data_IF_136136864257
#
_entry.id   IF_136136864257
#
_cell.length_a   1.000
_cell.length_b   1.000
_cell.length_c   1.000
_cell.angle_alpha   90.00
_cell.angle_beta   90.00
_cell.angle_gamma   90.00
#
_symmetry.space_group_name_H-M   'P 1'
#
loop_
_entity.id
_entity.type
_entity.pdbx_description
1 polymer ?
#
# COMPACT_ATOMS: atom_id res chain seq x y z
N UNK A 1 32.03 -40.19 17.60
CA UNK A 1 31.97 -38.94 18.22
C UNK A 1 33.09 -37.93 17.46
N UNK A 2 32.35 -37.02 16.79
CA UNK A 2 32.87 -35.64 15.87
C UNK A 2 33.58 -35.17 17.30
N UNK A 3 35.25 -35.15 17.28
CA UNK A 3 35.75 -33.97 18.18
C UNK A 3 35.40 -32.58 17.54
N UNK A 4 34.64 -32.00 18.32
CA UNK A 4 34.92 -30.54 18.14
C UNK A 4 36.30 -29.80 18.11
N UNK A 5 36.91 -29.67 17.20
CA UNK A 5 38.39 -29.46 17.05
C UNK A 5 38.13 -28.09 17.01
N UNK A 6 38.30 -27.76 18.80
CA UNK A 6 37.94 -26.42 18.99
C UNK A 6 38.96 -25.02 18.60
N UNK A 7 38.43 -24.37 17.69
CA UNK A 7 39.07 -23.08 17.40
C UNK A 7 39.11 -22.53 18.57
N UNK A 8 40.08 -21.70 18.68
CA UNK A 8 40.28 -20.47 19.62
C UNK A 8 39.03 -19.13 19.66
N UNK A 9 37.92 -19.52 20.96
CA UNK A 9 36.97 -18.46 21.41
C UNK A 9 37.17 -17.32 21.67
N UNK A 10 37.50 -16.41 20.92
CA UNK A 10 37.51 -15.33 21.97
C UNK A 10 35.61 -14.30 22.35
N UNK A 11 36.29 -13.95 23.31
CA UNK A 11 34.95 -12.82 24.15
C UNK A 11 34.63 -12.03 23.49
N UNK A 12 33.56 -11.10 22.57
CA UNK A 12 33.28 -9.85 22.38
C UNK A 12 32.74 -9.78 23.17
N UNK A 13 33.61 -8.17 23.35
CA UNK A 13 33.27 -7.06 24.50
C UNK A 13 31.42 -6.28 24.17
N UNK A 14 31.17 -6.08 25.21
CA UNK A 14 29.57 -5.08 24.52
C UNK A 14 30.23 -3.96 23.83
N UNK A 15 31.03 -3.02 23.91
CA UNK A 15 31.64 -2.03 23.17
C UNK A 15 32.28 -2.30 21.46
N UNK A 16 32.20 -3.83 21.00
CA UNK A 16 32.48 -4.79 20.01
C UNK A 16 30.92 -4.76 18.88
N UNK A 17 30.05 -4.47 19.83
CA UNK A 17 28.68 -4.49 19.37
C UNK A 17 27.94 -3.13 19.15
N UNK A 18 27.50 -2.68 18.32
CA UNK A 18 26.63 -1.66 17.71
C UNK A 18 25.64 -2.12 17.41
N UNK A 19 24.67 -1.46 17.87
CA UNK A 19 23.14 -1.87 17.38
C UNK A 19 23.05 -0.35 16.24
N UNK A 20 22.68 -0.22 14.90
CA UNK A 20 22.24 0.26 14.31
C UNK A 20 21.12 0.40 13.71
N UNK A 21 20.30 1.32 13.80
CA UNK A 21 18.80 1.48 12.68
C UNK A 21 19.31 2.56 11.87
N UNK A 22 19.15 1.85 10.41
CA UNK A 22 18.77 2.83 9.36
C UNK A 22 17.69 2.48 8.82
N UNK A 23 17.66 3.33 7.56
CA UNK A 23 16.09 3.71 6.47
C UNK A 23 16.42 3.83 5.56
N UNK A 24 16.04 3.14 4.88
CA UNK A 24 15.98 3.37 3.15
C UNK A 24 15.00 4.04 2.59
N UNK A 25 14.73 4.69 2.25
CA UNK A 25 13.68 5.66 1.56
C UNK A 25 13.68 5.32 -0.59
N UNK A 26 12.58 5.02 -0.63
CA UNK A 26 12.44 4.83 -2.05
C UNK A 26 11.03 5.96 -2.13
N UNK A 27 10.96 6.67 -3.17
CA UNK A 27 10.40 7.36 -3.72
C UNK A 27 9.07 6.86 -4.71
N UNK A 28 7.68 6.84 -4.65
CA UNK A 28 6.78 6.59 -5.93
C UNK A 28 6.43 7.80 -6.06
N UNK A 29 6.28 7.18 -7.61
CA UNK A 29 5.63 8.66 -8.47
C UNK A 29 4.49 7.94 -9.19
N UNK A 30 3.44 8.18 -9.17
CA UNK A 30 2.35 7.25 -10.01
C UNK A 30 1.50 8.58 -11.24
N UNK A 31 1.32 8.07 -12.51
CA UNK A 31 0.88 9.25 -12.88
C UNK A 31 -0.52 9.07 -13.65
N UNK A 32 -1.01 10.06 -13.91
CA UNK A 32 -2.67 10.19 -14.16
C UNK A 32 -3.03 9.23 -15.07
N UNK A 33 -1.98 8.92 -16.14
CA UNK A 33 -2.20 8.02 -17.31
C UNK A 33 -2.43 6.66 -16.93
N UNK A 34 -1.24 6.12 -15.77
CA UNK A 34 -1.92 5.06 -15.49
C UNK A 34 -2.89 4.17 -15.18
N UNK A 35 -3.43 5.46 -13.80
CA UNK A 35 -4.86 5.11 -13.21
C UNK A 35 -5.65 5.18 -13.67
N UNK A 36 -6.16 6.23 -15.28
CA UNK A 36 -7.12 6.53 -16.12
C UNK A 36 -6.95 5.30 -17.22
N UNK A 37 -5.94 4.78 -17.40
CA UNK A 37 -5.52 4.07 -18.86
C UNK A 37 -6.96 2.88 -18.60
N UNK A 38 -7.03 2.41 -19.75
CA UNK A 38 -8.02 1.18 -19.57
C UNK A 38 -6.90 -0.13 -19.11
N UNK A 39 -6.10 -0.18 -20.38
CA UNK A 39 -4.94 -1.23 -20.12
C UNK A 39 -4.28 -1.66 -18.81
N UNK A 40 -4.02 -0.69 -18.08
CA UNK A 40 -3.50 -0.52 -17.11
C UNK A 40 -4.20 -0.77 -16.04
N UNK A 41 -5.71 -0.77 -15.76
CA UNK A 41 -6.29 -0.39 -15.11
C UNK A 41 -7.24 -2.39 -15.09
N UNK A 42 -6.29 -2.98 -13.94
CA UNK A 42 -7.33 -4.56 -14.27
C UNK A 42 -8.80 -4.43 -13.43
N UNK A 43 -9.80 -4.70 -14.19
CA UNK A 43 -10.94 -5.77 -13.50
C UNK A 43 -11.25 -7.01 -12.78
N UNK A 44 -11.92 -7.09 -12.02
CA UNK A 44 -12.33 -8.72 -11.65
C UNK A 44 -13.67 -8.90 -11.93
N UNK A 45 -13.79 -9.90 -12.08
CA UNK A 45 -15.43 -10.45 -12.87
C UNK A 45 -15.74 -11.67 -11.56
N UNK A 46 -16.40 -10.61 -10.15
CA UNK A 46 -16.77 -11.45 -9.12
C UNK A 46 -18.10 -11.80 -8.98
N UNK A 47 -18.99 -10.58 -9.05
CA UNK A 47 -20.16 -10.56 -8.99
C UNK A 47 -20.88 -10.62 -10.43
N UNK A 48 -21.79 -11.11 -10.61
CA UNK A 48 -22.79 -11.68 -11.38
C UNK A 48 -24.19 -11.72 -11.29
N UNK A 49 -24.78 -10.69 -11.45
CA UNK A 49 -26.28 -10.33 -10.92
C UNK A 49 -27.15 -10.82 -12.24
N UNK A 50 -27.63 -11.96 -12.37
CA UNK A 50 -28.12 -12.70 -13.71
C UNK A 50 -29.55 -13.06 -13.24
N UNK A 51 -30.33 -12.83 -14.52
CA UNK A 51 -31.81 -13.23 -14.36
C UNK A 51 -32.67 -12.10 -15.63
N UNK A 52 -32.48 -11.02 -15.81
CA UNK A 52 -33.20 -10.25 -17.30
C UNK A 52 -31.60 -9.56 -18.12
N UNK A 53 -31.88 -9.81 -19.02
CA UNK A 53 -30.66 -9.15 -20.05
C UNK A 53 -29.21 -9.82 -19.83
N UNK A 54 -28.02 -9.32 -20.43
CA UNK A 54 -26.96 -9.79 -20.16
C UNK A 54 -26.70 -10.20 -18.87
N UNK A 55 -27.23 -9.53 -17.85
CA UNK A 55 -26.91 -9.55 -16.30
C UNK A 55 -25.68 -8.39 -15.84
N UNK A 56 -25.35 -7.77 -15.06
CA UNK A 56 -24.42 -7.01 -14.55
C UNK A 56 -23.27 -8.31 -13.70
N UNK A 57 -21.94 -7.48 -14.04
CA UNK A 57 -20.90 -8.39 -14.11
C UNK A 57 -19.71 -7.23 -13.71
N UNK A 58 -19.26 -7.13 -12.43
CA UNK A 58 -18.49 -6.47 -11.83
C UNK A 58 -17.69 -6.37 -10.34
N UNK A 59 -16.62 -6.51 -10.25
CA UNK A 59 -15.58 -6.16 -9.26
C UNK A 59 -15.77 -5.52 -7.68
N UNK A 60 -15.17 -6.11 -6.91
CA UNK A 60 -15.22 -5.11 -5.86
C UNK A 60 -14.07 -4.27 -5.71
N UNK A 61 -12.93 -4.43 -5.85
CA UNK A 61 -11.71 -3.11 -6.20
C UNK A 61 -11.32 -3.14 -8.04
N UNK A 62 -11.00 -2.84 -8.16
CA UNK A 62 -9.79 -2.60 -9.30
C UNK A 62 -8.49 -2.42 -8.89
N UNK A 63 -7.31 -2.94 -10.04
CA UNK A 63 -6.07 -2.60 -9.48
C UNK A 63 -5.45 -2.19 -10.68
N UNK A 64 -4.47 -0.83 -9.95
CA UNK A 64 -3.92 -0.16 -11.15
C UNK A 64 -2.46 -0.73 -11.20
N UNK A 65 -1.77 -0.86 -12.29
CA UNK A 65 -0.76 -1.42 -12.99
C UNK A 65 0.29 -0.49 -13.53
N UNK A 66 1.33 -0.69 -13.37
CA UNK A 66 2.25 0.32 -13.68
C UNK A 66 2.92 0.60 -15.77
N UNK A 67 2.12 -0.86 -15.77
CA UNK A 67 1.53 -1.05 -17.21
C UNK A 67 0.66 -2.32 -17.59
N UNK A 68 0.72 -2.33 -18.87
CA UNK A 68 -0.78 -3.17 -19.31
C UNK A 68 -0.44 -4.35 -18.73
N UNK A 69 -1.82 -4.74 -18.01
CA UNK A 69 -2.20 -5.71 -16.74
C UNK A 69 -1.75 -7.25 -17.33
N UNK A 70 -1.54 -7.40 -18.73
CA UNK A 70 -1.43 -8.31 -19.27
C UNK A 70 0.26 -8.84 -19.46
N UNK A 71 1.26 -8.16 -19.25
CA UNK A 71 2.36 -8.71 -19.78
C UNK A 71 2.71 -9.09 -18.05
N UNK A 72 3.54 -9.65 -18.33
CA UNK A 72 4.24 -10.54 -16.84
C UNK A 72 5.12 -10.04 -16.00
N UNK A 73 5.83 -8.40 -16.75
CA UNK A 73 6.43 -7.88 -16.05
C UNK A 73 5.49 -6.40 -15.40
N UNK A 74 4.08 -6.47 -15.35
CA UNK A 74 3.44 -5.46 -14.58
C UNK A 74 3.50 -5.38 -13.41
N UNK A 75 3.83 -4.61 -12.51
CA UNK A 75 3.62 -4.75 -11.25
C UNK A 75 2.32 -3.99 -10.89
N UNK A 76 1.97 -4.49 -9.75
CA UNK A 76 0.61 -3.76 -9.10
C UNK A 76 1.29 -2.57 -8.16
N UNK A 77 0.48 -1.44 -8.73
CA UNK A 77 1.26 -0.07 -7.75
C UNK A 77 -0.38 -0.34 -6.56
N UNK A 78 -1.51 -0.03 -6.90
CA UNK A 78 -2.64 -0.23 -6.02
C UNK A 78 -3.86 -0.80 -6.22
N UNK A 79 -4.74 -0.80 -5.29
CA UNK A 79 -6.01 -1.19 -5.35
C UNK A 79 -6.90 -0.23 -5.09
N UNK A 80 -7.88 0.25 -5.85
CA UNK A 80 -9.52 1.57 -5.44
C UNK A 80 -10.48 0.46 -5.39
N UNK A 81 -11.22 0.99 -4.51
CA UNK A 81 -12.26 0.53 -4.44
C UNK A 81 -13.30 1.55 -3.61
N UNK A 82 -14.38 1.39 -3.29
CA UNK A 82 -15.69 2.55 -3.01
C UNK A 82 -16.36 1.32 -1.67
N UNK A 83 -16.27 1.91 -0.70
CA UNK A 83 -17.37 1.71 0.48
C UNK A 83 -18.49 2.47 1.29
N UNK A 84 -19.50 1.78 1.78
CA UNK A 84 -20.67 2.58 2.50
C UNK A 84 -20.51 2.75 3.61
N UNK A 85 -21.06 2.97 4.54
CA UNK A 85 -21.03 2.66 6.06
C UNK A 85 -22.40 2.49 6.46
N UNK A 86 -23.04 1.37 7.37
CA UNK A 86 -23.93 1.15 7.14
C UNK A 86 -25.27 1.86 7.77
N UNK A 87 -24.47 2.70 8.67
CA UNK A 87 -25.57 3.61 9.29
C UNK A 87 -25.64 4.83 8.86
N UNK A 88 -24.84 5.51 7.79
CA UNK A 88 -24.90 6.47 6.73
C UNK A 88 -26.24 6.61 6.01
N UNK A 89 -26.53 8.14 5.55
CA UNK A 89 -27.69 8.45 5.30
C UNK A 89 -27.53 7.83 3.96
N UNK A 90 -26.83 7.82 3.11
CA UNK A 90 -26.98 7.24 1.95
C UNK A 90 -27.39 5.85 1.68
N UNK A 91 -26.76 4.54 2.71
CA UNK A 91 -27.58 3.69 2.92
C UNK A 91 -28.35 3.56 3.56
N UNK A 92 -29.13 4.51 4.26
CA UNK A 92 -30.71 4.27 5.47
C UNK A 92 -31.61 4.93 4.54
N UNK A 93 -31.21 5.60 3.61
CA UNK A 93 -32.32 6.10 2.53
C UNK A 93 -32.57 5.69 1.86
N UNK A 94 -31.51 4.76 1.52
CA UNK A 94 -31.63 4.03 0.03
C UNK A 94 -32.50 2.90 0.38
N UNK A 95 -32.42 2.19 1.91
CA UNK A 95 -33.20 0.73 2.31
C UNK A 95 -34.36 0.86 2.63
N UNK A 96 -34.66 -0.24 2.00
CA UNK A 96 -36.23 -0.32 1.96
C UNK A 96 -36.49 -1.20 3.10
N UNK A 97 -35.77 -1.90 4.43
CA UNK A 97 -35.73 -2.25 5.14
C UNK A 97 -35.13 -3.81 5.42
N UNK A 98 -35.24 -4.37 6.66
CA UNK A 98 -34.31 -5.65 6.88
C UNK A 98 -34.90 -6.56 6.50
N UNK A 99 -34.72 -8.03 5.79
CA UNK A 99 -35.12 -9.47 6.11
C UNK A 99 -34.80 -9.77 7.67
N UNK A 100 -35.65 -11.01 7.73
CA UNK A 100 -35.98 -11.84 8.58
C UNK A 100 -34.54 -12.39 9.16
N UNK A 101 -33.35 -12.49 8.31
CA UNK A 101 -32.20 -12.42 8.59
C UNK A 101 -31.07 -11.26 9.27
N UNK A 102 -31.63 -10.33 8.93
CA UNK A 102 -30.67 -8.70 9.30
C UNK A 102 -30.20 -8.23 8.51
N UNK A 103 -30.55 -8.93 7.09
CA UNK A 103 -29.80 -7.92 5.57
C UNK A 103 -30.71 -7.02 5.30
N UNK A 104 -29.81 -5.72 4.75
CA UNK A 104 -30.57 -4.80 4.41
C UNK A 104 -30.95 -5.42 2.96
N UNK A 105 -32.30 -4.61 2.24
CA UNK A 105 -32.75 -4.88 1.00
C UNK A 105 -32.90 -3.42 1.09
N UNK A 106 -32.83 -3.53 -0.54
CA UNK A 106 -32.58 -2.10 -1.22
C UNK A 106 -33.58 -2.23 -2.19
N UNK A 107 -33.69 -1.30 -3.03
CA UNK A 107 -35.13 -0.74 -4.07
C UNK A 107 -33.81 -1.61 -5.57
N UNK A 108 -34.88 -1.91 -6.56
CA UNK A 108 -34.65 -2.49 -7.84
C UNK A 108 -33.34 -2.16 -8.61
N UNK A 109 -33.64 -0.39 -8.53
CA UNK A 109 -32.97 0.47 -8.92
C UNK A 109 -31.61 0.75 -8.34
N UNK A 110 -31.12 0.08 -7.46
CA UNK A 110 -29.76 -0.04 -7.02
C UNK A 110 -29.03 -0.75 -7.04
N UNK A 111 -27.05 -1.05 -7.13
CA UNK A 111 -26.54 -2.04 -7.61
C UNK A 111 -25.80 -1.93 -6.51
N UNK A 112 -25.17 -3.55 -6.20
CA UNK A 112 -23.78 -3.63 -5.26
C UNK A 112 -23.81 -2.95 -3.57
N UNK A 113 -25.27 -2.52 -3.32
CA UNK A 113 -25.50 -1.80 -1.88
C UNK A 113 -24.98 -3.06 -0.84
N UNK A 114 -25.11 -4.08 -0.71
CA UNK A 114 -24.52 -4.77 0.55
C UNK A 114 -23.04 -4.91 0.64
N UNK A 115 -22.81 -5.19 -1.02
CA UNK A 115 -21.17 -5.32 -1.76
C UNK A 115 -20.48 -4.17 -0.86
N UNK A 116 -21.07 -3.04 -0.96
CA UNK A 116 -20.02 -1.90 -0.76
C UNK A 116 -20.20 -1.15 0.68
N UNK A 117 -21.53 -2.05 1.60
CA UNK A 117 -21.34 -2.55 2.85
C UNK A 117 -20.01 -3.27 3.46
N UNK A 118 -20.29 -4.14 3.00
CA UNK A 118 -19.46 -5.27 3.56
C UNK A 118 -17.82 -5.15 3.56
N UNK A 119 -17.71 -4.54 2.22
CA UNK A 119 -16.04 -3.80 1.68
C UNK A 119 -15.77 -2.58 2.90
N UNK A 120 -16.49 -1.65 3.32
CA UNK A 120 -16.55 -0.87 4.19
C UNK A 120 -16.32 -1.67 5.62
N UNK A 121 -16.97 -2.52 6.19
CA UNK A 121 -16.96 -3.20 7.39
C UNK A 121 -15.30 -3.69 7.32
N UNK A 122 -14.85 -4.64 6.26
CA UNK A 122 -13.77 -5.40 6.23
C UNK A 122 -12.57 -4.77 5.97
N UNK A 123 -12.78 -2.80 5.68
CA UNK A 123 -11.43 -2.27 5.64
C UNK A 123 -11.60 -1.61 7.27
N UNK A 124 -12.55 -1.28 7.63
CA UNK A 124 -13.07 -1.15 9.28
C UNK A 124 -12.44 -2.08 10.20
N UNK A 125 -13.03 -3.55 9.84
CA UNK A 125 -12.09 -4.67 10.44
C UNK A 125 -10.43 -4.53 10.72
N UNK A 126 -10.07 -4.43 9.05
CA UNK A 126 -8.54 -4.52 9.13
C UNK A 126 -7.62 -3.23 10.33
N UNK A 127 -8.46 -2.33 9.69
CA UNK A 127 -7.88 -0.45 9.76
C UNK A 127 -8.33 -0.25 11.69
N UNK A 128 -9.67 -0.15 12.07
CA UNK A 128 -10.28 0.46 13.34
C UNK A 128 -9.68 -0.75 14.23
N UNK A 129 -10.10 -2.08 13.80
CA UNK A 129 -10.03 -3.26 14.70
C UNK A 129 -11.67 -3.93 15.11
N UNK A 130 -12.70 -3.33 14.35
CA UNK A 130 -14.34 -3.58 14.53
C UNK A 130 -14.68 -3.13 12.83
N UNK A 131 -15.71 -3.85 13.16
CA UNK A 131 -16.55 -4.49 11.40
C UNK A 131 -17.35 -3.10 11.44
N UNK A 132 -18.06 -2.87 12.78
CA UNK A 132 -18.94 -2.03 13.07
C UNK A 132 -18.92 -0.55 13.23
N UNK A 133 -17.51 -0.07 13.23
CA UNK A 133 -16.58 1.22 13.42
C UNK A 133 -16.88 2.07 12.32
N UNK A 134 -17.23 3.23 12.11
CA UNK A 134 -16.73 4.41 11.21
C UNK A 134 -15.70 5.22 10.98
N UNK A 135 -15.15 4.93 9.87
CA UNK A 135 -13.82 6.16 10.02
C UNK A 135 -14.67 7.51 10.15
N UNK A 136 -13.81 8.46 11.18
CA UNK A 136 -13.82 9.92 11.09
C UNK A 136 -12.50 10.79 10.39
N UNK A 137 -12.56 11.99 9.83
CA UNK A 137 -11.42 12.57 9.62
C UNK A 137 -12.17 14.36 10.26
N UNK A 138 -11.48 14.05 11.45
CA UNK A 138 -10.56 14.12 11.90
C UNK A 138 -10.40 12.62 12.34
N UNK A 139 -9.52 11.84 12.81
CA UNK A 139 -9.61 10.67 12.87
C UNK A 139 -9.76 10.72 14.71
N UNK A 140 -10.85 9.86 15.58
CA UNK A 140 -11.63 9.51 16.53
C UNK A 140 -12.48 11.21 16.92
N UNK A 141 -13.12 11.29 16.12
CA UNK A 141 -13.91 12.43 16.08
C UNK A 141 -15.24 12.05 16.20
N UNK A 142 -15.96 12.73 17.17
CA UNK A 142 -17.31 11.71 17.62
C UNK A 142 -18.51 12.52 16.99
N UNK A 143 -17.85 13.64 16.27
CA UNK A 143 -18.87 14.14 15.70
C UNK A 143 -19.35 13.66 14.20
N UNK A 144 -20.76 13.50 13.88
CA UNK A 144 -21.17 12.83 12.86
C UNK A 144 -21.05 13.88 11.37
N UNK A 145 -20.68 14.92 11.77
CA UNK A 145 -20.71 15.65 10.48
C UNK A 145 -19.14 15.12 9.78
N UNK A 146 -18.24 14.91 10.74
CA UNK A 146 -16.97 14.41 10.47
C UNK A 146 -16.87 13.01 9.94
N UNK A 147 -17.93 11.88 9.87
CA UNK A 147 -18.09 10.52 9.57
C UNK A 147 -17.90 10.35 8.48
N UNK A 148 -17.14 9.53 7.67
CA UNK A 148 -16.67 9.16 6.47
C UNK A 148 -17.80 7.87 6.30
N UNK A 149 -19.30 8.62 5.68
CA UNK A 149 -20.29 7.41 5.58
C UNK A 149 -19.91 7.10 3.87
N UNK A 150 -19.30 7.89 3.22
CA UNK A 150 -19.35 7.20 1.58
C UNK A 150 -17.56 7.68 1.50
N UNK A 151 -16.90 6.41 1.47
CA UNK A 151 -15.55 6.09 1.50
C UNK A 151 -15.20 6.09 -0.09
N UNK A 152 -13.34 6.29 -0.30
CA UNK A 152 -12.93 6.03 -0.68
C UNK A 152 -11.70 5.18 -0.50
N UNK A 153 -11.69 4.29 -1.07
CA UNK A 153 -9.91 3.30 -0.41
C UNK A 153 -8.98 3.11 -1.61
N UNK A 154 -7.83 3.68 -0.96
CA UNK A 154 -6.80 3.78 -1.75
C UNK A 154 -5.90 2.94 -1.13
N UNK A 155 -5.49 1.78 -1.47
CA UNK A 155 -4.48 0.46 -0.98
C UNK A 155 -3.59 0.41 -1.77
N UNK A 156 -2.45 0.92 -1.37
CA UNK A 156 -0.83 0.54 -2.24
C UNK A 156 -0.33 -0.42 -1.62
N UNK A 157 0.28 -1.35 -2.70
CA UNK A 157 1.01 -2.38 -3.12
C UNK A 157 2.43 -1.88 -2.73
N UNK A 158 3.04 -2.56 -1.71
CA UNK A 158 4.61 -1.88 -1.44
C UNK A 158 5.63 -3.62 -1.78
N UNK A 159 6.34 -3.33 -2.18
CA UNK A 159 7.71 -4.26 -2.62
C UNK A 159 8.06 -5.28 -1.12
N UNK A 160 7.88 -4.39 -0.13
CA UNK A 160 8.40 -5.13 1.06
C UNK A 160 6.44 -5.13 2.09
N UNK A 161 6.41 -5.80 2.63
CA UNK A 161 5.14 -6.01 3.32
C UNK A 161 5.39 -5.16 5.39
N UNK A 162 6.86 -5.16 5.54
CA UNK A 162 7.52 -3.85 6.08
C UNK A 162 7.81 -2.81 6.03
N UNK A 163 7.46 -2.59 5.13
CA UNK A 163 7.60 -0.90 4.68
C UNK A 163 6.66 -0.47 5.25
N UNK A 164 6.66 1.17 5.50
CA UNK A 164 5.98 2.37 6.16
C UNK A 164 5.76 3.09 4.50
N UNK A 165 4.85 4.05 4.98
CA UNK A 165 4.67 4.93 3.85
C UNK A 165 5.20 6.09 4.93
N UNK A 166 5.98 6.93 4.06
CA UNK A 166 7.02 7.71 5.45
C UNK A 166 5.88 9.67 5.67
N UNK A 167 6.30 9.85 6.59
CA UNK A 167 5.36 10.85 7.37
C UNK A 167 5.42 11.62 6.48
N UNK A 168 4.38 13.21 6.17
CA UNK A 168 4.51 14.36 5.35
C UNK A 168 5.19 14.18 3.89
N UNK A 169 5.25 12.95 3.27
CA UNK A 169 5.80 12.75 2.18
C UNK A 169 4.22 12.57 1.15
N UNK A 170 3.14 12.30 1.42
CA UNK A 170 2.02 11.66 0.79
C UNK A 170 1.60 12.91 -0.12
N UNK A 171 1.66 12.73 -1.41
CA UNK A 171 0.27 14.40 -2.10
C UNK A 171 -0.50 13.48 -3.38
N UNK A 172 -1.90 14.04 -3.17
CA UNK A 172 -2.56 13.39 -4.15
C UNK A 172 -3.03 14.89 -4.79
N UNK A 173 -3.21 14.78 -6.39
CA UNK A 173 -3.99 15.33 -7.32
C UNK A 173 -5.04 14.83 -7.28
N UNK A 174 -5.77 15.67 -7.50
CA UNK A 174 -7.43 15.32 -7.80
C UNK A 174 -8.59 16.43 -8.14
N UNK A 175 -9.37 16.37 -8.79
CA UNK A 175 -10.22 17.11 -9.27
C UNK A 175 -11.67 16.64 -8.60
N UNK A 176 -11.92 17.95 -7.86
CA UNK A 176 -13.27 18.33 -6.94
C UNK A 176 -14.55 18.17 -7.96
N UNK A 177 -14.25 19.08 -8.94
CA UNK A 177 -14.99 19.08 -9.72
C UNK A 177 -15.15 18.02 -11.14
N UNK A 178 -16.06 17.41 -11.60
CA UNK A 178 -15.91 16.49 -12.88
C UNK A 178 -16.07 17.39 -13.93
N UNK A 179 -16.59 16.75 -15.04
CA UNK A 179 -16.91 17.40 -16.08
C UNK A 179 -17.98 18.76 -15.70
N UNK A 180 -17.93 19.69 -15.99
CA UNK A 180 -18.74 20.34 -16.21
C UNK A 180 -19.97 19.88 -17.50
N UNK A 181 -21.37 20.16 -17.07
CA UNK A 181 -22.32 20.11 -18.27
C UNK A 181 -23.09 21.52 -18.18
N UNK A 182 -23.74 21.48 -18.72
CA UNK A 182 -25.17 22.48 -18.83
C UNK A 182 -25.63 22.74 -17.64
N UNK A 183 -25.66 22.00 -16.82
CA UNK A 183 -26.50 21.68 -15.54
C UNK A 183 -25.46 22.37 -14.57
N UNK A 184 -24.32 22.79 -14.29
CA UNK A 184 -23.71 23.17 -13.32
C UNK A 184 -23.12 24.55 -14.02
N UNK A 185 -22.97 24.91 -15.63
CA UNK A 185 -22.71 26.34 -15.65
C UNK A 185 -23.84 26.53 -17.16
N UNK A 186 -24.23 27.13 -16.69
CA UNK A 186 -25.00 28.03 -17.96
C UNK A 186 -23.73 28.87 -19.33
N UNK A 187 -24.02 27.90 -20.24
CA UNK A 187 -22.46 28.12 -21.87
C UNK A 187 -21.90 26.86 -22.25
N UNK A 188 -21.79 25.63 -20.85
CA UNK A 188 -20.95 24.05 -21.46
C UNK A 188 -21.86 23.65 -22.08
N UNK A 189 -21.79 22.62 -22.94
CA UNK A 189 -21.93 21.59 -23.74
C UNK A 189 -23.12 20.70 -23.09
N UNK A 190 -24.33 20.29 -23.53
CA UNK A 190 -25.22 19.35 -22.56
C UNK A 190 -24.27 18.07 -23.37
N UNK A 191 -23.61 17.05 -22.47
CA UNK A 191 -22.81 15.99 -22.32
C UNK A 191 -22.93 15.29 -21.21
N UNK A 192 -22.86 13.84 -21.11
CA UNK A 192 -22.50 13.26 -20.30
C UNK A 192 -21.25 13.68 -19.45
N UNK A 193 -21.75 13.62 -18.02
CA UNK A 193 -20.24 13.84 -17.57
C UNK A 193 -19.61 12.35 -16.58
N UNK A 194 -19.69 11.33 -17.01
CA UNK A 194 -19.63 10.38 -16.04
C UNK A 194 -18.46 9.61 -16.56
N UNK A 195 -18.36 9.67 -18.02
CA UNK A 195 -16.68 9.28 -19.04
C UNK A 195 -16.36 10.35 -19.50
N UNK A 196 -16.29 11.62 -19.17
CA UNK A 196 -15.17 12.37 -19.87
C UNK A 196 -14.49 13.46 -18.14
N UNK A 197 -13.29 13.21 -18.92
CA UNK A 197 -11.73 13.74 -18.26
C UNK A 197 -12.37 15.04 -17.31
N UNK A 198 -12.20 15.45 -16.03
CA UNK A 198 -12.46 16.85 -15.76
C UNK A 198 -11.12 18.02 -16.04
N UNK A 199 -11.45 18.67 -16.82
CA UNK A 199 -10.08 19.73 -16.85
C UNK A 199 -9.92 20.84 -15.93
N UNK A 200 -10.72 21.31 -14.90
CA UNK A 200 -10.66 22.03 -13.84
C UNK A 200 -11.42 21.62 -12.47
N UNK A 201 -11.00 22.76 -11.09
CA UNK A 201 -11.13 22.48 -9.82
C UNK A 201 -10.38 21.21 -9.55
N UNK A 202 -9.14 21.26 -10.14
CA UNK A 202 -7.78 20.44 -9.26
C UNK A 202 -6.82 20.86 -7.65
N UNK A 203 -7.15 20.07 -7.06
CA UNK A 203 -7.09 20.21 -5.28
C UNK A 203 -5.63 19.15 -5.16
N UNK A 204 -5.14 19.36 -4.51
CA UNK A 204 -4.07 18.60 -4.08
C UNK A 204 -4.26 18.66 -2.40
N UNK A 205 -4.26 17.16 -2.24
CA UNK A 205 -4.85 16.47 -0.81
C UNK A 205 -3.05 15.95 -0.45
N UNK A 206 -3.02 16.23 0.67
CA UNK A 206 -1.59 16.13 1.58
C UNK A 206 -1.72 15.60 3.09
N UNK A 207 -0.63 14.94 3.25
CA UNK A 207 -0.56 14.75 5.08
C UNK A 207 0.64 15.17 5.50
N UNK A 208 0.12 16.94 5.42
CA UNK A 208 0.86 18.24 6.31
C UNK A 208 0.64 18.18 7.81
N UNK A 209 1.44 17.74 8.42
CA UNK A 209 1.75 18.07 9.74
C UNK A 209 0.85 16.58 10.62
N UNK A 210 1.09 15.83 9.72
CA UNK A 210 0.91 14.29 10.20
C UNK A 210 1.94 13.93 11.45
N UNK A 211 3.04 14.45 11.61
CA UNK A 211 4.49 14.01 12.16
C UNK A 211 3.60 14.63 14.03
N UNK A 212 3.04 15.59 13.61
CA UNK A 212 2.24 16.22 15.16
C UNK A 212 0.92 15.49 15.37
N UNK A 213 0.45 15.20 14.87
CA UNK A 213 -1.33 14.78 14.69
C UNK A 213 -1.76 12.56 14.32
N UNK A 214 -0.11 12.31 14.71
CA UNK A 214 -0.21 10.62 14.54
C UNK A 214 -0.70 10.17 15.66
N UNK A 215 -1.97 9.09 15.29
CA UNK A 215 -2.38 8.65 16.51
C UNK A 215 -2.02 6.70 16.28
N UNK A 216 -1.98 6.05 17.17
CA UNK A 216 -2.21 4.56 16.86
C UNK A 216 -3.16 3.90 16.60
N UNK A 217 -3.09 2.95 15.87
CA UNK A 217 -4.38 2.09 16.14
C UNK A 217 -4.29 0.99 16.27
N UNK A 218 -5.13 -0.33 15.86
CA UNK A 218 -5.45 -1.90 15.26
C UNK A 218 -4.42 -1.51 13.92
N UNK A 219 -4.89 -1.01 12.81
CA UNK A 219 -4.31 -0.78 11.40
C UNK A 219 -2.81 0.05 11.60
N UNK A 220 -1.97 0.38 12.87
CA UNK A 220 -0.88 1.05 13.05
C UNK A 220 -0.99 2.81 12.97
N UNK A 221 0.10 3.32 12.71
CA UNK A 221 0.29 4.64 12.97
C UNK A 221 -1.08 5.42 11.17
N UNK A 222 -1.53 6.14 12.08
CA UNK A 222 -3.02 7.09 11.09
C UNK A 222 -2.61 8.18 11.60
N UNK A 223 -2.32 9.26 10.49
CA UNK A 223 -2.77 10.29 10.43
C UNK A 223 -4.08 11.21 9.58
N UNK A 224 -4.76 12.51 9.36
CA UNK A 224 -5.24 13.22 8.61
C UNK A 224 -4.77 13.66 7.13
N UNK A 225 -5.35 13.64 6.23
CA UNK A 225 -5.43 13.75 5.09
C UNK A 225 -5.50 15.46 5.09
N UNK A 226 -5.14 16.63 4.86
CA UNK A 226 -6.15 17.80 4.31
C UNK A 226 -5.70 18.35 3.14
N UNK A 227 -6.49 19.02 2.84
CA UNK A 227 -6.09 19.86 1.37
C UNK A 227 -4.92 20.77 1.41
N UNK A 228 -4.07 21.22 0.47
CA UNK A 228 -2.79 21.74 0.62
C UNK A 228 -3.13 23.46 0.70
N UNK A 229 -4.42 23.58 -0.07
CA UNK A 229 -4.70 25.10 0.15
C UNK A 229 -5.52 25.26 1.60
N UNK A 230 -6.03 24.66 2.42
CA UNK A 230 -6.46 25.00 3.88
C UNK A 230 -6.15 23.69 4.23
N UNK A 231 -5.61 23.39 5.13
CA UNK A 231 -5.05 22.59 6.44
C UNK A 231 -6.08 22.07 7.32
N UNK A 232 -7.38 23.10 7.76
CA UNK A 232 -8.13 23.11 8.31
C UNK A 232 -9.49 22.17 7.98
N UNK A 233 -9.40 21.71 6.58
CA UNK A 233 -10.19 21.15 5.78
C UNK A 233 -9.49 19.55 5.96
N UNK A 234 -9.86 18.63 6.65
CA UNK A 234 -9.72 17.79 6.68
C UNK A 234 -10.74 16.41 5.70
N UNK A 235 -9.90 15.94 5.06
CA UNK A 235 -10.66 15.12 3.97
C UNK A 235 -10.47 13.36 4.18
N UNK A 236 -9.84 13.62 4.77
CA UNK A 236 -9.73 11.64 5.09
C UNK A 236 -8.48 11.19 6.14
N UNK A 237 -7.99 9.81 5.88
CA UNK A 237 -7.19 9.50 6.51
C UNK A 237 -6.64 8.59 5.63
N UNK A 238 -4.66 8.62 6.50
CA UNK A 238 -3.72 7.69 6.26
C UNK A 238 -3.25 6.73 7.07
N UNK A 239 -3.35 5.22 6.71
CA UNK A 239 -3.21 4.58 7.31
C UNK A 239 -1.51 4.19 6.94
N UNK A 240 -0.46 4.89 7.88
CA UNK A 240 1.06 4.44 7.42
C UNK A 240 1.27 3.17 7.36
N UNK A 241 1.30 2.75 8.20
CA UNK A 241 1.81 0.77 7.97
C UNK A 241 1.17 -0.35 7.46
N UNK A 242 -0.50 -0.02 6.90
CA UNK A 242 -0.97 -0.84 6.33
C UNK A 242 -0.65 -0.57 4.61
N UNK A 243 -0.21 1.08 4.74
CA UNK A 243 -0.57 1.44 3.14
C UNK A 243 -1.67 1.84 2.22
N UNK A 244 -2.65 2.37 3.29
CA UNK A 244 -4.08 2.25 3.23
C UNK A 244 -4.73 3.79 2.98
N UNK A 245 -4.77 4.52 2.34
CA UNK A 245 -5.98 5.72 2.44
C UNK A 245 -7.54 5.87 2.39
N UNK A 246 -8.02 6.64 3.22
CA UNK A 246 -9.75 6.49 3.06
C UNK A 246 -10.04 7.87 3.38
N UNK A 247 -10.58 8.29 1.93
CA UNK A 247 -10.95 9.41 2.07
C UNK A 247 -12.78 9.69 2.22
N UNK A 248 -12.94 10.67 2.42
CA UNK A 248 -14.06 11.23 2.50
C UNK A 248 -14.92 11.72 1.10
N UNK A 249 -15.64 11.11 0.53
CA UNK A 249 -16.36 11.02 -0.80
C UNK A 249 -16.88 12.55 -0.81
N UNK A 250 -17.67 12.84 0.16
CA UNK A 250 -18.88 13.76 0.52
C UNK A 250 -17.54 15.02 0.76
N UNK A 251 -15.94 14.97 1.08
CA UNK A 251 -14.83 16.00 0.65
C UNK A 251 -14.35 16.01 0.02
N UNK A 252 -14.13 14.98 -0.71
CA UNK A 252 -13.19 15.17 -1.73
C UNK A 252 -13.86 15.35 -3.28
N UNK A 253 -15.04 15.32 -3.08
CA UNK A 253 -15.81 15.20 -4.42
C UNK A 253 -16.82 16.20 -4.07
N UNK A 254 -17.58 16.90 -5.06
CA UNK A 254 -18.91 18.13 -4.96
C UNK A 254 -19.83 17.11 -5.12
N UNK A 255 -20.29 16.68 -4.34
CA UNK A 255 -21.81 15.18 -4.54
C UNK A 255 -22.65 15.51 -4.82
N UNK A 256 -23.22 17.24 -4.83
CA UNK A 256 -24.18 17.81 -5.24
C UNK A 256 -24.27 17.82 -7.17
N UNK A 257 -23.05 17.84 -7.45
CA UNK A 257 -22.76 17.63 -8.78
C UNK A 257 -23.43 16.79 -9.77
N UNK A 258 -23.95 17.20 -10.84
CA UNK A 258 -25.08 16.23 -12.03
C UNK A 258 -23.99 15.23 -12.79
N UNK A 259 -24.92 13.89 -12.21
CA UNK A 259 -23.72 12.87 -12.87
C UNK A 259 -24.66 12.07 -14.13
N UNK A 260 -24.12 12.40 -15.15
CA UNK A 260 -25.16 11.89 -16.17
C UNK A 260 -24.50 10.93 -16.94
N UNK A 261 -24.81 9.57 -17.37
CA UNK A 261 -23.97 8.74 -18.48
C UNK A 261 -24.74 7.42 -17.88
N UNK A 262 -23.90 6.84 -18.94
CA UNK A 262 -24.64 5.11 -19.10
C UNK A 262 -23.90 4.30 -18.07
N UNK A 263 -24.94 3.83 -17.10
CA UNK A 263 -23.98 2.50 -16.28
C UNK A 263 -24.28 0.98 -16.67
N UNK A 264 -23.85 0.64 -15.65
CA UNK A 264 -24.50 -1.39 -16.06
C UNK A 264 -26.14 -1.66 -15.23
N UNK A 265 -27.14 -2.47 -15.75
CA UNK A 265 -28.42 -2.11 -15.26
C UNK A 265 -28.74 -3.74 -15.60
N UNK A 266 -29.83 -4.58 -14.88
CA UNK A 266 -30.22 -5.89 -15.65
C UNK A 266 -32.02 -4.96 -15.88
N UNK A 267 -31.91 -5.20 -17.59
CA UNK A 267 -32.69 -4.76 -18.48
C UNK A 267 -32.82 -5.15 -19.78
N UNK A 268 -34.00 -5.76 -19.72
CA UNK A 268 -34.08 -6.56 -21.44
C UNK A 268 -34.30 -5.57 -22.46
N UNK A 269 -34.22 -4.26 -22.55
CA UNK A 269 -35.15 -3.31 -23.26
C UNK A 269 -33.43 -2.37 -23.57
N UNK A 270 -33.01 -1.86 -24.69
CA UNK A 270 -31.99 -0.17 -24.89
C UNK A 270 -33.02 0.62 -24.10
N UNK A 271 -32.70 1.34 -23.07
CA UNK A 271 -32.87 2.52 -22.59
C UNK A 271 -33.41 3.67 -23.64
N UNK A 272 -32.28 3.76 -24.79
CA UNK A 272 -32.39 5.17 -25.70
C UNK A 272 -32.61 4.62 -27.24
N UNK A 273 -32.69 3.12 -26.99
CA UNK A 273 -32.77 2.57 -28.63
C UNK A 273 -31.37 2.32 -29.23
N UNK A 274 -30.33 2.61 -28.82
CA UNK A 274 -29.00 3.01 -29.38
C UNK A 274 -28.03 1.97 -28.24
N UNK A 275 -28.11 2.08 -27.32
CA UNK A 275 -27.43 1.76 -25.77
C UNK A 275 -27.78 0.06 -26.01
N UNK A 276 -26.38 -0.74 -25.16
CA UNK A 276 -26.70 -2.02 -25.11
C UNK A 276 -27.64 -2.29 -24.55
N UNK A 277 -28.33 -3.38 -24.87
CA UNK A 277 -29.05 -4.22 -23.17
C UNK A 277 -28.39 -4.58 -22.18
N UNK A 278 -28.75 -4.32 -21.16
CA UNK A 278 -28.10 -4.17 -19.96
C UNK A 278 -27.48 -3.10 -19.36
N UNK A 279 -27.77 -1.91 -19.83
CA UNK A 279 -27.35 -0.82 -19.36
C UNK A 279 -28.64 0.43 -19.21
N UNK A 280 -27.69 1.39 -18.20
CA UNK A 280 -29.70 2.08 -18.34
C UNK A 280 -28.66 3.75 -17.71
N UNK A 281 -29.22 4.70 -18.00
CA UNK A 281 -28.94 6.18 -18.43
C UNK A 281 -29.03 6.89 -17.25
N UNK A 282 -28.38 7.59 -16.27
CA UNK A 282 -29.01 8.24 -15.09
C UNK A 282 -28.36 9.53 -15.40
N UNK A 283 -29.50 10.32 -15.10
CA UNK A 283 -29.21 11.71 -15.32
C UNK A 283 -29.65 12.32 -16.66
N UNK A 284 -30.41 12.17 -17.45
CA UNK A 284 -30.75 12.47 -18.61
C UNK A 284 -32.15 12.52 -18.88
N UNK A 285 -32.72 13.37 -19.37
CA UNK A 285 -34.15 13.31 -19.36
C UNK A 285 -35.35 12.46 -20.03
N UNK A 286 -34.71 11.46 -20.46
CA UNK A 286 -35.60 10.27 -21.25
C UNK A 286 -35.61 9.04 -19.69
N UNK A 287 -34.30 9.24 -18.87
CA UNK A 287 -34.29 8.40 -17.90
C UNK A 287 -35.11 9.02 -16.47
N UNK A 288 -35.46 8.43 -15.35
CA UNK A 288 -36.53 9.01 -13.99
C UNK A 288 -36.02 10.02 -13.31
N UNK A 289 -34.62 10.12 -13.34
CA UNK A 289 -34.17 11.37 -12.49
C UNK A 289 -32.97 11.93 -13.71
N UNK A 290 -33.85 13.42 -14.68
CA UNK A 290 -33.16 14.25 -15.04
C UNK A 290 -31.84 14.70 -14.12
N UNK A 291 -32.09 15.18 -13.39
CA UNK A 291 -30.93 16.17 -12.18
C UNK A 291 -30.40 14.98 -11.24
N UNK A 292 -29.71 13.55 -11.53
CA UNK A 292 -29.26 12.88 -10.53
C UNK A 292 -27.87 13.62 -10.74
N UNK A 293 -27.26 13.05 -8.91
CA UNK A 293 -26.49 14.00 -8.56
C UNK A 293 -25.78 12.76 -7.95
N UNK A 294 -24.50 13.20 -8.06
CA UNK A 294 -22.83 11.99 -7.74
C UNK A 294 -23.45 11.30 -6.30
N UNK A 295 -23.77 12.15 -5.28
CA UNK A 295 -24.54 11.54 -4.38
C UNK A 295 -25.66 12.21 -3.88
N UNK A 296 -26.87 11.19 -3.54
CA UNK A 296 -26.63 10.04 -3.63
C UNK A 296 -26.75 9.01 -4.96
N UNK A 297 -28.06 9.45 -5.66
CA UNK A 297 -28.05 8.75 -6.97
C UNK A 297 -27.13 8.00 -7.61
N UNK A 298 -26.13 8.79 -7.92
CA UNK A 298 -24.45 7.77 -8.56
C UNK A 298 -23.98 6.47 -8.12
N UNK A 299 -23.62 6.93 -6.63
CA UNK A 299 -23.08 6.48 -5.40
C UNK A 299 -24.46 4.72 -4.91
N UNK A 300 -25.69 4.61 -5.43
CA UNK A 300 -26.74 4.26 -5.17
C UNK A 300 -26.88 3.42 -6.24
N UNK A 301 -26.92 3.74 -7.71
CA UNK A 301 -27.52 2.94 -8.71
C UNK A 301 -26.24 2.33 -9.37
N UNK A 302 -24.78 2.82 -9.37
CA UNK A 302 -24.19 2.43 -10.20
C UNK A 302 -23.71 0.78 -9.72
N UNK A 303 -23.02 -0.04 -10.14
CA UNK A 303 -21.47 -0.54 -10.02
C UNK A 303 -20.56 0.04 -9.28
N UNK A 304 -19.55 -0.95 -8.50
CA UNK A 304 -18.17 -0.32 -8.03
C UNK A 304 -17.47 -0.01 -8.81
N UNK A 305 -17.48 -0.91 -10.56
CA UNK A 305 -16.40 -0.34 -11.67
C UNK A 305 -16.66 0.55 -11.64
N UNK A 306 -18.27 0.91 -11.99
CA UNK A 306 -18.82 2.44 -12.67
C UNK A 306 -18.36 3.54 -12.03
N UNK A 307 -18.46 3.28 -10.19
CA UNK A 307 -18.31 4.42 -9.68
C UNK A 307 -16.34 4.28 -9.66
N UNK A 308 -15.65 3.59 -9.78
CA UNK A 308 -14.06 3.47 -10.06
C UNK A 308 -13.68 4.30 -11.11
N UNK A 309 -14.64 3.61 -12.23
CA UNK A 309 -13.66 3.78 -13.51
C UNK A 309 -14.17 5.87 -13.50
N UNK A 310 -14.99 6.10 -13.40
CA UNK A 310 -15.89 7.43 -13.08
C UNK A 310 -14.63 8.25 -12.48
N UNK A 311 -14.44 7.58 -11.13
CA UNK A 311 -12.96 8.30 -10.28
C UNK A 311 -11.72 8.47 -11.09
N UNK A 312 -10.93 6.92 -11.65
CA UNK A 312 -10.06 7.10 -12.31
C UNK A 312 -10.25 7.66 -13.83
N UNK A 313 -11.12 7.93 -14.52
CA UNK A 313 -10.99 8.36 -16.01
C UNK A 313 -11.15 9.77 -15.63
N UNK A 314 -12.22 10.55 -14.81
CA UNK A 314 -12.82 11.84 -14.60
C UNK A 314 -12.28 12.29 -13.57
N UNK A 315 -12.15 11.89 -12.43
CA UNK A 315 -11.47 12.68 -11.11
C UNK A 315 -9.60 12.59 -10.79
N UNK A 316 -9.54 11.71 -11.47
CA UNK A 316 -7.65 11.22 -11.45
C UNK A 316 -7.07 12.04 -12.62
N UNK A 317 -7.89 12.39 -13.96
CA UNK A 317 -7.48 13.19 -15.22
C UNK A 317 -6.65 11.90 -16.14
N UNK A 318 -6.44 11.62 -17.26
CA UNK A 318 -5.57 11.04 -17.85
C UNK A 318 -4.91 12.08 -18.99
N UNK A 319 -4.30 12.92 -18.19
CA UNK A 319 -2.79 13.83 -18.33
C UNK A 319 -1.51 12.64 -17.99
N UNK A 320 -0.41 13.59 -18.52
CA UNK A 320 0.74 12.98 -18.03
C UNK A 320 1.40 13.79 -16.83
N UNK A 321 0.45 14.27 -15.95
CA UNK A 321 0.93 14.78 -14.70
C UNK A 321 1.15 13.44 -13.51
N UNK A 322 1.53 14.12 -12.72
CA UNK A 322 1.58 12.71 -11.58
C UNK A 322 0.38 13.19 -10.97
N UNK A 323 -0.35 12.01 -10.09
CA UNK A 323 -2.00 11.25 -9.81
C UNK A 323 -1.51 11.43 -7.99
N UNK A 324 -0.48 10.51 -7.96
CA UNK A 324 -0.20 10.34 -6.58
C UNK A 324 1.50 10.37 -6.55
N UNK A 325 2.20 10.88 -5.24
CA UNK A 325 3.13 10.85 -4.85
C UNK A 325 3.45 10.26 -3.31
N UNK A 326 4.78 9.51 -2.98
CA UNK A 326 4.67 9.10 -1.79
C UNK A 326 6.54 8.58 -1.69
N UNK A 327 6.86 9.12 -0.39
CA UNK A 327 7.88 8.20 0.16
C UNK A 327 7.79 6.69 0.75
N UNK A 328 8.27 5.45 0.30
CA UNK A 328 8.35 5.14 1.59
C UNK A 328 9.83 4.59 2.26
N UNK A 329 9.37 3.95 3.40
CA UNK A 329 10.77 3.87 4.38
C UNK A 329 10.53 2.53 4.47
N UNK A 330 11.70 1.75 4.98
CA UNK A 330 12.04 0.95 5.21
C UNK A 330 12.78 0.81 6.21
N UNK A 331 12.29 0.31 7.55
CA UNK A 331 13.23 0.11 8.42
C UNK A 331 14.05 -0.25 8.94
N UNK A 332 15.73 -0.34 8.88
CA UNK A 332 16.34 -2.07 9.07
C UNK A 332 17.53 -1.60 9.98
N UNK A 333 16.93 -3.12 11.13
CA UNK A 333 17.44 -3.06 12.17
C UNK A 333 19.10 -3.88 11.83
N UNK A 334 20.14 -2.99 12.35
CA UNK A 334 21.18 -3.86 11.85
C UNK A 334 22.42 -4.25 13.29
N UNK A 335 22.70 -5.37 13.57
CA UNK A 335 23.68 -5.54 14.62
C UNK A 335 24.88 -5.56 13.72
N UNK A 336 26.00 -4.34 14.26
CA UNK A 336 27.37 -4.59 13.66
C UNK A 336 28.34 -4.86 15.09
N UNK A 337 28.96 -6.33 14.50
CA UNK A 337 29.79 -6.53 15.38
C UNK A 337 30.99 -7.18 14.78
N UNK A 338 31.82 -6.01 15.37
CA UNK A 338 33.50 -5.75 15.48
C UNK A 338 34.22 -6.75 15.79
N UNK A 339 34.44 -7.93 15.09
CA UNK A 339 35.67 -8.62 15.82
C UNK A 339 36.86 -8.49 15.23
N UNK A 340 37.55 -8.01 15.83
CA UNK A 340 38.98 -7.93 16.15
C UNK A 340 40.12 -8.85 16.59
N UNK A 341 40.75 -9.71 15.37
CA UNK A 341 41.61 -10.82 15.87
C UNK A 341 43.06 -9.53 16.36
N UNK A 342 43.69 -9.31 16.79
CA UNK A 342 44.54 -8.36 16.77
C UNK A 342 45.98 -9.14 16.71
N UNK A 343 47.13 -8.32 17.02
CA UNK A 343 48.75 -8.99 16.43
C UNK A 343 48.97 -10.62 17.11
N UNK A 344 48.90 -10.65 18.49
CA UNK A 344 48.95 -11.85 19.14
C UNK A 344 47.71 -12.72 19.09
N UNK A 345 46.98 -12.89 18.73
CA UNK A 345 45.39 -13.85 18.53
C UNK A 345 45.72 -14.45 17.05
N UNK A 346 45.17 -15.61 17.36
CA UNK A 346 44.54 -16.23 15.73
C UNK A 346 45.74 -16.71 14.86
N UNK A 347 46.66 -16.65 15.35
CA UNK A 347 48.05 -16.69 14.64
C UNK A 347 47.87 -18.41 13.77
N UNK A 348 47.86 -19.20 14.67
CA UNK A 348 47.92 -20.74 14.26
C UNK A 348 46.12 -21.13 14.15
N UNK A 349 46.61 -22.30 13.29
CA UNK A 349 45.29 -23.63 12.43
C UNK A 349 44.98 -24.40 13.43
N UNK A 350 43.86 -25.43 13.83
CA UNK A 350 43.92 -25.85 14.44
C UNK A 350 43.09 -27.24 13.17
N UNK A 351 43.83 -27.15 12.02
CA UNK A 351 43.79 -28.10 11.35
C UNK A 351 44.97 -29.45 11.19
N UNK A 352 44.91 -30.07 11.13
CA UNK A 352 45.55 -31.28 11.60
C UNK A 352 46.37 -31.65 10.27
N UNK A 353 46.72 -30.97 9.57
CA UNK A 353 47.59 -30.80 8.29
C UNK A 353 48.71 -29.56 9.01
N UNK A 354 48.31 -28.75 10.15
CA UNK A 354 49.27 -27.56 10.60
C UNK A 354 50.27 -27.66 12.13
N UNK A 355 50.07 -29.27 12.26
CA UNK A 355 51.02 -30.10 13.20
C UNK A 355 51.58 -31.29 12.59
N UNK A 356 52.93 -31.46 12.75
CA UNK A 356 53.62 -32.72 12.17
C UNK A 356 52.96 -33.70 13.41
N UNK A 357 53.49 -35.39 13.16
CA UNK A 357 53.14 -36.41 13.88
C UNK A 357 53.57 -36.06 15.49
N UNK A 358 54.83 -35.17 16.11
CA UNK A 358 55.55 -35.37 16.62
C UNK A 358 54.41 -33.70 17.79
N UNK A 359 53.80 -33.01 17.59
CA UNK A 359 53.27 -31.88 17.68
C UNK A 359 53.39 -30.70 16.73
N UNK A 360 54.71 -30.38 16.54
CA UNK A 360 55.18 -29.57 16.43
C UNK A 360 54.71 -28.68 14.95
N UNK A 361 54.73 -27.16 14.66
CA UNK A 361 54.31 -26.55 13.81
C UNK A 361 54.88 -27.07 12.37
N UNK A 362 54.44 -27.53 11.31
CA UNK A 362 54.58 -27.76 10.07
C UNK A 362 55.29 -26.45 9.22
N UNK A 363 56.52 -26.51 8.75
CA UNK A 363 57.27 -25.25 8.31
C UNK A 363 56.97 -25.69 6.92
N UNK A 364 56.81 -24.59 5.73
CA UNK A 364 56.81 -24.92 4.51
C UNK A 364 57.92 -24.78 3.72
N UNK A 365 59.53 -23.83 4.30
CA UNK A 365 60.44 -24.36 3.26
C UNK A 365 61.33 -25.33 4.55
N UNK A 366 62.05 -26.50 4.21
CA UNK A 366 62.75 -27.26 4.85
C UNK A 366 63.97 -26.40 5.39
N UNK A 367 64.70 -26.27 6.61
CA UNK A 367 65.97 -25.74 6.96
C UNK A 367 65.47 -23.97 7.49
N UNK A 368 64.83 -23.55 7.36
CA UNK A 368 64.14 -21.87 7.98
C UNK A 368 62.72 -22.82 9.54
N UNK A 369 63.21 -23.52 10.32
CA UNK A 369 62.75 -23.75 11.08
C UNK A 369 62.94 -22.91 12.50
N UNK A 370 63.56 -22.74 12.43
CA UNK A 370 63.66 -21.06 13.44
C UNK A 370 63.22 -19.37 12.63
N UNK A 371 63.39 -19.60 11.69
CA UNK A 371 63.15 -18.33 11.01
C UNK A 371 61.52 -18.14 10.28
N UNK A 372 60.87 -18.82 10.00
CA UNK A 372 59.07 -18.70 9.69
C UNK A 372 58.68 -18.54 10.71
N UNK A 373 57.44 -17.77 10.16
CA UNK A 373 56.62 -16.70 11.37
C UNK A 373 55.24 -17.61 11.16
N UNK A 374 54.06 -17.98 12.00
CA UNK A 374 53.12 -18.69 11.41
C UNK A 374 52.38 -17.28 10.96
N UNK A 375 51.46 -18.04 9.97
CA UNK A 375 50.60 -17.40 9.72
C UNK A 375 49.16 -18.63 9.11
N UNK A 376 48.13 -18.07 9.12
CA UNK A 376 46.80 -18.47 9.16
C UNK A 376 45.91 -17.42 8.18
N UNK A 377 44.67 -18.28 7.64
CA UNK A 377 44.04 -17.58 6.71
C UNK A 377 42.61 -17.80 7.35
N UNK A 378 41.86 -16.81 8.09
CA UNK A 378 40.39 -17.21 8.54
C UNK A 378 39.45 -17.09 7.18
N UNK A 379 38.72 -18.06 6.75
CA UNK A 379 37.72 -18.00 6.15
C UNK A 379 36.42 -17.53 7.16
N UNK A 380 36.05 -18.11 7.48
CA UNK A 380 34.70 -18.28 8.53
C UNK A 380 34.73 -17.81 9.57
N UNK A 381 33.59 -17.10 10.15
CA UNK A 381 33.56 -16.03 11.37
C UNK A 381 32.32 -17.13 12.44
N UNK A 382 32.14 -17.80 13.24
CA UNK A 382 31.57 -18.11 13.82
C UNK A 382 30.87 -17.46 14.89
N UNK A 383 29.68 -16.90 15.48
CA UNK A 383 28.88 -16.28 16.59
C UNK A 383 28.47 -17.06 17.01
N UNK A 384 28.88 -17.74 18.26
CA UNK A 384 28.52 -18.54 19.71
C UNK A 384 27.13 -17.81 20.32
N UNK A 385 26.55 -18.35 21.35
CA UNK A 385 26.22 -18.07 22.14
C UNK A 385 27.19 -18.57 23.50
N UNK A 386 26.63 -17.75 25.09
CA UNK A 386 27.70 -18.15 26.00
C UNK A 386 27.50 -19.25 26.52
N UNK A 387 26.54 -20.80 26.06
CA UNK A 387 26.89 -21.62 26.14
C UNK A 387 27.24 -22.90 24.91
N UNK A 388 27.96 -21.71 24.02
CA UNK A 388 28.55 -22.35 22.63
C UNK A 388 27.59 -23.08 21.41
N UNK A 389 26.86 -22.67 21.11
CA UNK A 389 25.71 -23.08 20.55
C UNK A 389 26.29 -21.87 19.53
N UNK A 390 26.10 -22.01 17.91
CA UNK A 390 26.79 -21.58 16.67
C UNK A 390 25.33 -20.28 16.59
N UNK A 391 24.97 -19.30 16.65
CA UNK A 391 23.90 -18.08 16.58
C UNK A 391 23.87 -17.69 15.10
N UNK A 392 25.27 -17.52 14.35
CA UNK A 392 25.64 -17.17 13.38
C UNK A 392 26.90 -17.31 12.26
N UNK A 393 26.62 -17.30 11.54
CA UNK A 393 27.86 -17.73 10.33
C UNK A 393 28.10 -16.72 9.18
N UNK A 394 29.41 -15.99 9.34
CA UNK A 394 29.86 -14.74 8.52
C UNK A 394 30.69 -15.67 7.33
N UNK A 395 30.52 -15.61 6.28
CA UNK A 395 31.79 -16.34 5.42
C UNK A 395 32.48 -14.64 4.63
N UNK A 396 33.73 -15.28 4.37
CA UNK A 396 34.56 -14.31 4.10
C UNK A 396 34.67 -14.26 2.25
N UNK A 397 34.79 -13.21 1.31
CA UNK A 397 34.62 -14.00 -0.17
C UNK A 397 35.96 -14.58 -0.44
N UNK A 398 37.08 -13.83 0.45
CA UNK A 398 38.40 -14.34 0.23
C UNK A 398 39.07 -14.54 1.52
N UNK A 399 39.62 -15.55 1.57
CA UNK A 399 40.69 -15.62 2.49
C UNK A 399 41.84 -14.34 3.10
N UNK A 400 41.90 -14.21 4.18
CA UNK A 400 42.71 -13.13 4.48
C UNK A 400 43.93 -13.85 5.53
N UNK A 401 44.66 -13.55 4.87
CA UNK A 401 46.17 -13.71 5.32
C UNK A 401 46.57 -12.92 7.01
N UNK A 402 46.58 -13.70 7.76
CA UNK A 402 46.37 -13.14 9.18
C UNK A 402 48.11 -13.55 10.28
N UNK A 403 48.94 -13.10 10.51
CA UNK A 403 50.02 -13.17 11.01
C UNK A 403 50.36 -12.91 12.38
N UNK A 404 51.29 -12.23 13.12
CA UNK A 404 51.56 -11.74 14.29
C UNK A 404 51.88 -10.55 14.42
N UNK A 405 52.35 -9.90 12.86
CA UNK A 405 52.51 -8.11 13.00
C UNK A 405 51.28 -7.74 12.09
N UNK A 406 50.38 -8.36 12.25
CA UNK A 406 48.37 -7.69 11.23
C UNK A 406 47.70 -7.66 12.50
N UNK A 407 46.89 -6.26 12.31
CA UNK A 407 45.51 -6.50 13.44
C UNK A 407 45.04 -6.73 11.98
N UNK A 408 43.77 -7.30 12.55
CA UNK A 408 42.80 -7.50 11.43
C UNK A 408 41.44 -7.37 12.17
N UNK A 409 40.21 -6.70 11.82
CA UNK A 409 39.05 -6.24 12.18
C UNK A 409 37.92 -6.96 11.10
N UNK A 410 37.13 -7.75 11.91
CA UNK A 410 36.15 -8.12 10.48
C UNK A 410 34.98 -7.40 11.02
N UNK A 411 34.16 -7.03 9.91
CA UNK A 411 32.83 -6.49 10.20
C UNK A 411 31.84 -7.31 9.73
N UNK A 412 30.87 -7.62 11.01
CA UNK A 412 29.79 -8.99 10.53
C UNK A 412 28.57 -7.90 10.54
N UNK A 413 27.79 -8.25 9.78
CA UNK A 413 26.20 -7.33 9.96
C UNK A 413 25.68 -8.24 9.72
N UNK A 414 24.78 -8.26 11.11
CA UNK A 414 23.53 -8.90 10.83
C UNK A 414 22.25 -8.11 10.94
N UNK A 415 21.71 -8.32 9.81
CA UNK A 415 19.87 -7.78 9.08
C UNK A 415 19.06 -8.53 9.44
N UNK A 416 18.19 -7.69 10.25
CA UNK A 416 17.24 -8.35 10.49
C UNK A 416 15.69 -7.34 10.53
#
# INVERSE_FOLDING_TARGET
MAQLTGGSFKRISPEDIKVRRSTLNQLVDIIQEDVSGSATRRTYQVFVTGGVGPGVTSSLFQTVYDQDYTLQTANPIFDLTVGLFESGSTVSDASTGKDSAGKLLFASSSVQMREKVDVYRQFAKNLLGDSDASFSAPFGDADTTNRIDNALFVSFKRLFARDKIKKETFAMRFYETGTMSRHEQAGQPARPTLNVTSESGSVIFTDIGAATNTRRTFGGDVANIVAATNTARRVGLIFYDQGTCVFDLNKIISGSQHASGTIDAMNAYSPDGTLPTGTMIVGHPSSGNPEAKFIPDFLVSASIDDITDHISSTRFSSGTLTAMTFQNVTTINSTLVFCRATADEFNYSTNPTYTNASGRIRVIDAGQEDSQRSFSFPTTIGLHDEFGNLLAVAKLSRPIEKNDERDVTFRVRLDF
#
